data_IF_777996762079
#
_entry.id   IF_777996762079
#
_cell.length_a   1.000
_cell.length_b   1.000
_cell.length_c   1.000
_cell.angle_alpha   90.00
_cell.angle_beta   90.00
_cell.angle_gamma   90.00
#
_symmetry.space_group_name_H-M   'P 1'
#
loop_
_entity.id
_entity.type
_entity.pdbx_description
1 polymer ?
#
# COMPACT_ATOMS: atom_id res chain seq x y z
N UNK A 1 13.77 18.57 4.65
CA UNK A 1 14.45 18.61 2.90
C UNK A 1 15.87 18.15 3.10
N UNK A 2 17.06 18.64 3.82
CA UNK A 2 17.99 18.59 3.85
C UNK A 2 18.74 17.09 4.31
N UNK A 3 17.44 16.24 5.02
CA UNK A 3 18.27 14.67 5.04
C UNK A 3 16.89 13.79 4.72
N UNK A 4 16.45 14.43 3.32
CA UNK A 4 15.80 13.41 2.81
C UNK A 4 16.63 12.01 1.65
N UNK A 5 16.71 10.87 2.44
CA UNK A 5 17.35 10.27 1.46
C UNK A 5 16.29 9.88 0.31
N UNK A 6 16.41 9.74 -0.71
CA UNK A 6 14.77 9.40 -1.55
C UNK A 6 15.44 7.41 -1.67
N UNK A 7 14.97 6.83 -0.69
CA UNK A 7 15.09 5.56 -1.32
C UNK A 7 14.08 5.81 -2.68
N UNK A 8 14.52 4.54 -3.11
CA UNK A 8 13.67 3.60 -4.19
C UNK A 8 12.39 3.39 -3.55
N UNK A 9 11.42 3.47 -4.36
CA UNK A 9 9.90 3.56 -4.11
C UNK A 9 8.98 3.06 -5.22
N UNK A 10 8.19 2.03 -5.21
CA UNK A 10 7.35 1.87 -6.44
C UNK A 10 6.04 1.96 -5.48
N UNK A 11 4.80 2.57 -5.99
CA UNK A 11 3.34 2.28 -5.65
C UNK A 11 2.73 1.83 -6.83
N UNK A 12 1.21 0.64 -6.86
CA UNK A 12 0.55 0.34 -7.04
C UNK A 12 -0.40 0.53 -6.28
N UNK A 13 -1.27 1.11 -7.38
CA UNK A 13 -2.85 1.59 -6.92
C UNK A 13 -3.68 1.23 -7.89
N UNK A 14 -4.81 0.80 -7.32
CA UNK A 14 -5.79 0.02 -8.31
C UNK A 14 -7.44 0.84 -7.68
N UNK A 15 -8.13 0.86 -8.34
CA UNK A 15 -9.30 1.55 -8.56
C UNK A 15 -10.44 0.73 -9.34
N UNK A 16 -11.68 0.67 -9.21
CA UNK A 16 -11.93 -0.28 -10.21
C UNK A 16 -13.48 -1.24 -9.48
N UNK A 17 -14.54 -1.54 -10.14
CA UNK A 17 -15.66 -2.27 -9.60
C UNK A 17 -15.29 -3.75 -9.24
N UNK A 18 -15.91 -4.23 -8.32
CA UNK A 18 -15.55 -5.79 -8.31
C UNK A 18 -16.62 -6.08 -7.09
N UNK A 19 -17.71 -7.16 -8.26
CA UNK A 19 -18.97 -7.87 -7.65
C UNK A 19 -19.85 -6.68 -7.20
N UNK A 20 -19.77 -5.67 -8.45
CA UNK A 20 -21.09 -5.06 -8.52
C UNK A 20 -20.62 -3.55 -7.48
N UNK A 21 -19.63 -3.90 -6.83
CA UNK A 21 -19.53 -2.30 -5.52
C UNK A 21 -18.30 -1.84 -6.11
N UNK A 22 -17.66 -0.59 -5.80
CA UNK A 22 -16.49 0.04 -5.96
C UNK A 22 -15.24 -0.48 -4.98
N UNK A 23 -14.41 -0.29 -5.65
CA UNK A 23 -13.32 -1.26 -4.85
C UNK A 23 -11.67 -0.12 -5.11
N UNK A 24 -11.17 -0.29 -4.39
CA UNK A 24 -9.49 0.46 -4.09
C UNK A 24 -8.39 -0.21 -3.69
N UNK A 25 -7.27 -0.72 -3.81
CA UNK A 25 -6.56 -1.10 -3.00
C UNK A 25 -4.81 -0.92 -3.85
N UNK A 26 -3.68 -1.14 -3.21
CA UNK A 26 -2.49 -1.15 -3.46
C UNK A 26 -1.63 -1.80 -3.08
N UNK A 27 -0.59 -1.54 -3.44
CA UNK A 27 0.93 -2.47 -3.06
C UNK A 27 2.21 -1.50 -3.04
N UNK A 28 2.85 -1.73 -2.35
CA UNK A 28 4.23 -0.99 -1.94
C UNK A 28 5.46 -1.45 -1.97
N UNK A 29 6.33 -1.35 -2.81
CA UNK A 29 7.74 -2.27 -2.40
C UNK A 29 8.83 -1.10 -2.21
N UNK A 30 9.30 -0.99 -1.27
CA UNK A 30 10.19 0.23 -1.05
C UNK A 30 11.81 -0.45 -0.85
N UNK A 31 12.96 0.56 -1.18
CA UNK A 31 14.04 -0.22 -0.53
C UNK A 31 14.43 0.00 0.78
N UNK A 32 14.83 -0.71 2.32
CA UNK A 32 15.67 -0.36 3.27
C UNK A 32 16.91 -0.05 3.18
N UNK A 33 17.15 1.25 3.93
CA UNK A 33 18.59 1.31 4.08
C UNK A 33 19.32 0.67 5.12
N UNK A 34 19.14 -0.70 5.24
CA UNK A 34 19.78 -1.58 6.07
C UNK A 34 21.19 -2.24 5.61
N UNK A 35 22.04 -1.87 4.68
CA UNK A 35 22.69 -2.14 3.44
C UNK A 35 22.48 -3.67 3.37
N UNK A 36 21.12 -4.18 3.07
CA UNK A 36 21.08 -5.60 2.64
C UNK A 36 19.95 -5.22 1.32
N UNK A 37 20.45 -6.39 0.46
CA UNK A 37 19.43 -6.27 -1.13
C UNK A 37 20.46 -5.34 -2.07
N UNK A 38 19.94 -5.87 -3.12
CA UNK A 38 20.41 -4.79 -4.56
C UNK A 38 19.39 -4.69 -5.13
N UNK A 39 19.81 -3.65 -6.67
CA UNK A 39 19.49 -2.73 -7.17
C UNK A 39 18.40 -4.08 -8.23
N UNK A 40 19.23 -4.91 -8.47
CA UNK A 40 18.44 -6.18 -9.31
C UNK A 40 16.77 -6.70 -8.46
N UNK A 41 17.63 -6.99 -6.78
CA UNK A 41 16.34 -7.73 -5.85
C UNK A 41 15.02 -6.65 -6.04
N UNK A 42 15.25 -5.75 -6.03
CA UNK A 42 14.09 -4.29 -6.52
C UNK A 42 13.48 -4.85 -7.45
N UNK A 43 13.94 -4.41 -8.40
CA UNK A 43 14.05 -4.79 -10.23
C UNK A 43 12.75 -6.14 -10.13
N UNK A 44 13.55 -7.35 -9.50
CA UNK A 44 12.67 -8.54 -9.59
C UNK A 44 11.17 -8.22 -8.82
N UNK A 45 10.91 -7.70 -7.76
CA UNK A 45 9.98 -7.75 -7.08
C UNK A 45 9.05 -6.80 -7.51
N UNK A 46 9.74 -6.05 -8.26
CA UNK A 46 8.74 -4.86 -9.08
C UNK A 46 8.35 -5.80 -10.22
N UNK A 47 8.86 -6.03 -11.54
CA UNK A 47 8.35 -7.11 -12.35
C UNK A 47 7.03 -8.29 -12.11
N UNK A 48 7.66 -8.77 -10.38
CA UNK A 48 6.45 -9.78 -10.06
C UNK A 48 5.35 -8.70 -9.61
N UNK A 49 5.19 -7.97 -8.91
CA UNK A 49 4.15 -6.94 -8.41
C UNK A 49 3.61 -6.51 -9.75
N UNK A 50 3.99 -5.59 -10.69
CA UNK A 50 3.70 -6.03 -12.08
C UNK A 50 2.54 -6.49 -12.45
N UNK A 51 2.77 -8.02 -12.11
CA UNK A 51 1.67 -8.93 -12.97
C UNK A 51 0.09 -9.01 -12.35
N UNK A 52 0.08 -7.96 -10.96
CA UNK A 52 -1.00 -8.59 -10.11
C UNK A 52 -1.79 -7.69 -11.15
N UNK A 53 -3.10 -8.42 -10.63
CA UNK A 53 -4.60 -8.11 -11.53
C UNK A 53 -5.64 -7.38 -10.15
N UNK A 54 -6.48 -6.82 -11.31
CA UNK A 54 -7.26 -6.15 -10.33
C UNK A 54 -8.36 -6.95 -9.41
N UNK A 55 -8.40 -8.21 -9.95
CA UNK A 55 -9.33 -9.35 -9.49
C UNK A 55 -9.05 -10.01 -8.57
N UNK A 56 -7.74 -9.97 -8.65
CA UNK A 56 -6.95 -10.33 -7.60
C UNK A 56 -6.79 -10.00 -6.40
N UNK A 57 -6.65 -8.12 -6.97
CA UNK A 57 -6.13 -7.61 -5.80
C UNK A 57 -7.07 -7.11 -5.01
N UNK A 58 -8.20 -7.42 -5.50
CA UNK A 58 -9.97 -6.98 -4.66
C UNK A 58 -10.35 -8.24 -4.37
N UNK A 59 -10.30 -9.07 -4.88
CA UNK A 59 -10.98 -10.70 -4.36
C UNK A 59 -10.39 -11.80 -3.26
N UNK A 60 -9.05 -11.61 -3.91
CA UNK A 60 -8.34 -12.41 -2.90
C UNK A 60 -7.59 -11.82 -1.18
N UNK A 61 -8.07 -12.59 -0.47
CA UNK A 61 -7.23 -12.12 0.88
C UNK A 61 -5.63 -11.98 0.60
N UNK A 62 -5.05 -11.34 1.69
CA UNK A 62 -3.84 -10.29 1.29
C UNK A 62 -2.46 -11.75 1.63
N UNK A 63 -2.76 -12.65 2.20
CA UNK A 63 -1.73 -13.79 2.34
C UNK A 63 -1.72 -14.44 1.35
N UNK A 64 -3.04 -14.74 0.88
CA UNK A 64 -2.76 -15.40 -0.52
C UNK A 64 -2.59 -15.02 -1.73
N UNK A 65 -2.48 -14.00 -1.74
CA UNK A 65 -1.88 -12.98 -2.57
C UNK A 65 -0.93 -12.59 -2.46
N UNK A 66 -0.47 -12.05 -1.29
CA UNK A 66 1.38 -12.52 -1.23
C UNK A 66 2.02 -13.76 -1.58
N UNK A 67 1.22 -14.95 -0.80
CA UNK A 67 1.96 -16.22 -1.14
C UNK A 67 1.96 -16.44 -2.92
N UNK A 68 0.74 -15.70 -3.54
CA UNK A 68 0.83 -15.87 -5.01
C UNK A 68 2.06 -15.45 -5.67
N UNK A 69 2.16 -14.12 -5.06
CA UNK A 69 3.69 -13.18 -5.57
C UNK A 69 4.96 -13.81 -5.79
N UNK A 70 4.84 -13.98 -3.89
CA UNK A 70 6.23 -14.08 -3.76
C UNK A 70 6.72 -15.34 -2.94
N UNK A 71 5.88 -16.51 -3.76
CA UNK A 71 5.88 -17.65 -3.01
C UNK A 71 7.89 -18.03 -2.93
N UNK A 72 8.13 -17.49 -4.09
CA UNK A 72 10.26 -17.87 -4.36
C UNK A 72 10.59 -17.61 -3.26
N UNK A 73 10.21 -16.12 -2.86
CA UNK A 73 10.98 -15.50 -1.77
C UNK A 73 11.27 -15.76 -0.46
N UNK A 74 11.89 -15.25 0.33
CA UNK A 74 11.77 -15.73 1.56
C UNK A 74 11.12 -13.87 2.38
N UNK A 75 9.68 -14.27 2.62
CA UNK A 75 8.74 -13.70 3.10
C UNK A 75 8.62 -13.73 4.53
N UNK A 76 8.92 -12.07 5.55
CA UNK A 76 8.20 -12.01 6.31
C UNK A 76 7.05 -11.33 6.75
N UNK A 77 5.73 -12.09 7.08
CA UNK A 77 4.56 -11.19 7.65
C UNK A 77 4.32 -10.54 8.69
N UNK A 78 4.03 -9.92 8.84
CA UNK A 78 3.44 -8.75 10.46
C UNK A 78 1.86 -9.20 10.33
N UNK A 79 1.79 -8.31 11.23
CA UNK A 79 0.13 -8.21 12.06
C UNK A 79 -0.46 -7.52 11.17
N UNK A 80 -1.65 -7.87 10.33
CA UNK A 80 -2.29 -6.88 9.70
C UNK A 80 -2.79 -5.42 10.41
N UNK A 81 -3.07 -4.35 9.91
CA UNK A 81 -3.85 -2.74 10.32
C UNK A 81 -5.22 -3.02 9.83
N UNK A 82 -6.09 -3.10 10.26
CA UNK A 82 -7.75 -2.64 10.08
C UNK A 82 -7.75 -1.42 9.48
N UNK A 83 -8.03 -1.07 8.50
CA UNK A 83 -7.92 -0.06 7.97
C UNK A 83 -9.57 0.74 7.95
N UNK A 84 -10.07 1.96 8.35
CA UNK A 84 -11.39 2.32 8.54
C UNK A 84 -11.25 3.94 8.01
N UNK A 85 -12.42 4.61 7.56
CA UNK A 85 -12.45 5.93 6.85
C UNK A 85 -12.98 6.59 8.57
N UNK A 86 -12.01 7.64 8.41
CA UNK A 86 -12.42 8.37 9.72
C UNK A 86 -11.76 10.25 9.35
N UNK A 87 -12.44 10.79 9.94
CA UNK A 87 -13.40 12.56 9.61
C UNK A 87 -12.84 12.64 11.40
N UNK A 88 -12.00 13.79 11.61
CA UNK A 88 -11.51 14.52 12.53
C UNK A 88 -12.74 15.19 13.49
N UNK A 89 -13.63 15.63 12.70
CA UNK A 89 -14.55 16.78 12.47
C UNK A 89 -15.21 16.70 13.70
N UNK A 90 -15.36 17.22 14.14
CA UNK A 90 -16.25 17.68 15.26
C UNK A 90 -17.46 18.50 15.34
N UNK A 91 -18.26 19.32 16.14
CA UNK A 91 -19.52 20.41 16.06
C UNK A 91 -18.38 21.47 16.57
N UNK A 92 -17.32 21.15 17.66
CA UNK A 92 -16.90 22.48 18.29
C UNK A 92 -15.63 22.73 17.12
N UNK A 93 -15.25 22.15 16.41
CA UNK A 93 -14.17 22.53 15.90
C UNK A 93 -14.91 23.18 14.54
N UNK A 94 -15.69 22.88 14.35
CA UNK A 94 -16.34 23.67 13.34
C UNK A 94 -17.26 24.92 13.31
N UNK A 95 -17.59 24.70 14.57
CA UNK A 95 -18.42 26.22 15.29
C UNK A 95 -16.95 27.11 15.25
N UNK A 96 -16.29 26.79 16.09
CA UNK A 96 -14.65 27.60 16.30
C UNK A 96 -14.35 28.49 15.03
N UNK A 97 -14.24 27.33 13.78
CA UNK A 97 -13.84 28.04 12.83
C UNK A 97 -14.79 29.09 12.25
N UNK A 98 -16.01 29.04 12.53
CA UNK A 98 -16.97 30.12 12.30
C UNK A 98 -17.00 31.48 13.14
N UNK A 99 -16.82 31.13 14.35
CA UNK A 99 -16.98 32.19 15.43
C UNK A 99 -15.78 33.32 15.22
N UNK A 100 -14.59 32.89 14.70
CA UNK A 100 -13.64 33.37 14.19
C UNK A 100 -13.36 34.41 13.33
N UNK A 101 -14.75 34.70 12.16
CA UNK A 101 -15.15 35.41 11.32
C UNK A 101 -15.65 36.97 11.67
#
# INVERSE_FOLDING_TARGET
FANSEQLKTRLWIRTGEFEGKPHAAGMLIQVIPDGTGSPDDFEHLEQLTNTVKDEELFGLEANDLLYRLYNQDKVRVYEPQPVAFHCGCSRERSGAAIITV
#
